data_IF_465394146978
#
_entry.id   IF_465394146978
#
_cell.length_a   1.000
_cell.length_b   1.000
_cell.length_c   1.000
_cell.angle_alpha   90.00
_cell.angle_beta   90.00
_cell.angle_gamma   90.00
#
_symmetry.space_group_name_H-M   'P 1'
#
loop_
_entity.id
_entity.type
_entity.pdbx_description
1 polymer ?
#
# COMPACT_ATOMS: atom_id res chain seq x y z
N UNK A 1 -8.18 -18.88 -17.08
CA UNK A 1 -8.05 -17.47 -17.04
C UNK A 1 -7.52 -17.42 -15.67
N UNK A 2 -6.02 -16.60 -15.60
CA UNK A 2 -5.52 -17.36 -14.22
C UNK A 2 -4.63 -16.07 -13.91
N UNK A 3 -5.28 -14.70 -13.22
CA UNK A 3 -5.08 -13.72 -13.02
C UNK A 3 -4.85 -13.72 -11.38
N UNK A 4 -3.81 -14.40 -10.85
CA UNK A 4 -3.51 -14.10 -9.23
C UNK A 4 -2.17 -14.28 -8.85
N UNK A 5 -1.32 -14.39 -9.92
CA UNK A 5 0.12 -13.25 -9.34
C UNK A 5 0.09 -12.09 -8.91
N UNK A 6 -0.42 -11.38 -8.97
CA UNK A 6 -0.08 -9.91 -9.06
C UNK A 6 -0.32 -9.49 -7.55
N UNK A 7 -1.55 -9.86 -6.99
CA UNK A 7 -2.47 -9.77 -5.51
C UNK A 7 -1.30 -10.18 -4.64
N UNK A 8 -0.91 -11.48 -4.96
CA UNK A 8 0.09 -12.04 -4.16
C UNK A 8 1.55 -10.83 -3.94
N UNK A 9 2.30 -10.72 -4.95
CA UNK A 9 3.03 -9.95 -5.06
C UNK A 9 2.82 -8.45 -4.42
N UNK A 10 1.39 -7.80 -4.38
CA UNK A 10 1.12 -6.83 -4.64
C UNK A 10 0.89 -6.78 -2.57
N UNK A 11 0.70 -8.09 -2.28
CA UNK A 11 0.38 -7.99 -0.55
C UNK A 11 1.49 -7.80 -0.20
N UNK A 12 2.86 -9.00 -0.54
CA UNK A 12 3.75 -9.04 -0.28
C UNK A 12 4.84 -7.75 -0.24
N UNK A 13 4.63 -7.10 -1.39
CA UNK A 13 4.99 -5.76 -1.10
C UNK A 13 4.64 -4.44 -0.09
N UNK A 14 3.07 -4.85 0.34
CA UNK A 14 2.62 -4.24 1.31
C UNK A 14 3.23 -4.56 2.61
N UNK A 15 3.72 -5.56 2.72
CA UNK A 15 4.32 -5.74 4.02
C UNK A 15 5.45 -5.71 4.11
N UNK A 16 6.08 -5.48 2.64
CA UNK A 16 7.60 -5.13 3.39
C UNK A 16 7.78 -3.77 3.47
N UNK A 17 6.59 -3.14 2.33
CA UNK A 17 6.66 -1.37 2.82
C UNK A 17 5.78 -1.29 4.37
N UNK A 18 5.06 -1.95 4.89
CA UNK A 18 4.38 -1.17 6.00
C UNK A 18 5.83 -1.71 7.39
N UNK A 19 6.70 -3.07 7.18
CA UNK A 19 7.83 -3.59 8.21
C UNK A 19 8.85 -2.37 8.39
N UNK A 20 9.10 -2.00 6.53
CA UNK A 20 9.51 -0.73 7.02
C UNK A 20 9.49 0.46 7.17
N UNK A 21 8.34 1.10 7.35
CA UNK A 21 7.61 2.34 7.95
C UNK A 21 8.36 2.43 9.07
N UNK A 22 7.35 1.37 9.57
CA UNK A 22 7.34 0.86 11.57
C UNK A 22 8.91 1.32 12.00
N UNK A 23 9.74 0.23 11.25
CA UNK A 23 11.42 0.34 11.26
C UNK A 23 12.09 1.81 11.69
N UNK A 24 11.93 2.11 10.91
CA UNK A 24 12.14 3.51 10.08
C UNK A 24 11.63 4.52 11.28
N UNK A 25 10.17 4.48 11.90
CA UNK A 25 9.61 4.96 12.94
C UNK A 25 10.67 5.36 13.99
N UNK A 26 10.87 4.02 14.30
CA UNK A 26 11.25 3.17 15.61
C UNK A 26 12.54 4.14 16.03
N UNK A 27 13.24 3.80 14.96
CA UNK A 27 14.44 4.53 14.70
C UNK A 27 14.57 5.94 14.75
N UNK A 28 14.06 5.96 14.05
CA UNK A 28 13.57 8.25 14.44
C UNK A 28 12.96 8.53 15.41
N UNK A 29 12.24 7.52 16.43
CA UNK A 29 11.38 7.83 17.69
C UNK A 29 12.97 7.65 18.80
N UNK A 30 13.68 6.78 18.55
CA UNK A 30 14.48 6.73 19.47
C UNK A 30 15.99 7.61 19.52
N UNK A 31 16.01 8.85 18.53
CA UNK A 31 16.88 8.93 18.00
C UNK A 31 16.81 10.32 18.69
N UNK A 32 15.09 11.06 19.09
CA UNK A 32 14.42 12.06 19.28
C UNK A 32 14.83 11.90 20.79
N UNK A 33 15.17 11.00 21.76
CA UNK A 33 15.48 10.86 22.82
C UNK A 33 16.54 11.93 22.89
N UNK A 34 17.67 11.70 22.19
CA UNK A 34 19.51 11.97 22.42
C UNK A 34 19.69 13.31 22.15
N UNK A 35 20.62 13.51 22.42
CA UNK A 35 21.48 15.12 22.03
C UNK A 35 22.15 14.66 20.74
N UNK A 36 21.37 15.02 19.66
CA UNK A 36 22.05 15.01 18.28
C UNK A 36 23.23 15.99 17.68
N UNK A 37 23.93 15.35 17.01
CA UNK A 37 24.79 15.99 16.35
C UNK A 37 24.42 16.40 14.94
N UNK A 38 25.26 17.73 14.34
CA UNK A 38 24.60 17.85 13.12
C UNK A 38 24.70 16.88 12.03
N UNK A 39 25.26 15.75 11.83
CA UNK A 39 25.53 14.71 11.34
C UNK A 39 24.24 13.82 11.73
N UNK A 40 23.63 13.76 12.95
CA UNK A 40 22.40 13.21 13.02
C UNK A 40 21.62 13.42 12.60
N UNK A 41 21.18 15.01 12.55
CA UNK A 41 20.31 15.93 12.13
C UNK A 41 19.86 15.59 10.81
N UNK A 42 20.97 15.69 10.00
CA UNK A 42 20.77 15.30 8.58
C UNK A 42 20.30 13.86 8.13
N UNK A 43 21.06 13.04 9.31
CA UNK A 43 20.76 11.47 8.91
C UNK A 43 18.89 11.79 9.19
N UNK A 44 18.75 12.18 10.51
CA UNK A 44 17.17 12.00 10.84
C UNK A 44 16.76 12.78 9.54
N UNK A 45 16.61 13.44 9.10
CA UNK A 45 16.09 14.51 8.13
C UNK A 45 16.32 13.31 6.54
N UNK A 46 17.08 12.56 6.42
CA UNK A 46 17.23 11.57 5.57
C UNK A 46 15.93 10.48 5.92
N UNK A 47 16.20 10.08 6.79
CA UNK A 47 14.75 8.99 7.45
C UNK A 47 13.79 9.56 7.35
N UNK A 48 13.54 10.71 7.85
CA UNK A 48 12.07 11.64 7.73
C UNK A 48 11.44 11.74 5.94
N UNK A 49 12.52 11.84 5.48
CA UNK A 49 11.96 11.89 3.29
C UNK A 49 11.70 10.23 3.35
N UNK A 50 12.88 9.39 3.68
CA UNK A 50 12.37 7.79 3.25
C UNK A 50 11.02 7.70 3.72
N UNK A 51 10.54 7.68 5.13
CA UNK A 51 9.12 7.48 5.94
C UNK A 51 8.41 7.72 5.04
N UNK A 52 8.37 9.10 4.59
CA UNK A 52 7.22 10.28 4.21
C UNK A 52 7.38 9.45 2.46
N UNK A 53 8.30 9.15 1.85
CA UNK A 53 8.02 8.18 0.76
C UNK A 53 7.52 6.86 0.35
N UNK A 54 7.79 6.34 1.43
CA UNK A 54 7.50 5.18 1.69
C UNK A 54 5.86 4.59 2.35
N UNK A 55 5.30 5.69 3.13
CA UNK A 55 4.13 5.80 3.68
C UNK A 55 3.00 6.49 2.42
N UNK A 56 3.85 7.02 1.25
CA UNK A 56 2.91 7.36 0.09
C UNK A 56 2.77 6.40 -0.55
N UNK A 57 4.10 5.45 -0.98
CA UNK A 57 3.48 4.38 -2.03
C UNK A 57 2.59 3.40 -1.21
N UNK A 58 2.97 3.36 0.07
CA UNK A 58 1.96 2.27 0.73
C UNK A 58 0.29 2.78 0.80
N UNK A 59 0.53 4.07 0.52
CA UNK A 59 -0.93 4.65 0.28
C UNK A 59 -1.43 4.35 -1.50
N UNK A 60 -0.98 5.12 -2.13
CA UNK A 60 -1.30 4.66 -3.70
C UNK A 60 -1.25 3.02 -3.88
N UNK A 61 -0.49 2.17 -3.39
CA UNK A 61 -0.90 0.50 -3.35
C UNK A 61 -2.07 0.43 -3.11
N UNK A 62 -2.31 0.44 -1.80
CA UNK A 62 -3.71 0.62 -1.27
C UNK A 62 -5.05 1.09 -2.16
N UNK A 63 -4.83 2.27 -2.65
CA UNK A 63 -6.22 2.71 -3.62
C UNK A 63 -5.66 1.65 -4.82
N UNK A 64 -4.99 1.54 -5.47
CA UNK A 64 -5.06 0.43 -6.04
C UNK A 64 -5.32 -1.22 -6.38
N UNK A 65 -5.50 -1.39 -4.69
CA UNK A 65 -5.92 -2.66 -4.24
C UNK A 65 -7.93 -2.51 -4.52
N UNK A 66 -7.62 -1.26 -3.86
CA UNK A 66 -9.32 -0.82 -3.60
C UNK A 66 -10.04 -0.52 -5.14
N UNK A 67 -8.95 0.06 -6.30
CA UNK A 67 -9.95 0.18 -7.70
C UNK A 67 -9.94 -1.27 -7.87
N UNK A 68 -9.22 -2.25 -7.82
CA UNK A 68 -9.33 -3.60 -8.63
C UNK A 68 -10.95 -4.39 -7.64
N UNK A 69 -10.84 -4.30 -6.64
CA UNK A 69 -11.84 -4.67 -5.98
C UNK A 69 -13.34 -4.49 -6.65
N UNK A 70 -12.89 -3.00 -6.68
CA UNK A 70 -14.38 -1.89 -7.17
C UNK A 70 -14.31 -2.31 -8.74
N UNK A 71 -13.48 -2.66 -9.58
CA UNK A 71 -13.83 -3.18 -10.73
C UNK A 71 -14.38 -4.83 -10.96
N UNK A 72 -13.57 -5.55 -9.69
CA UNK A 72 -14.66 -6.83 -9.96
C UNK A 72 -15.90 -6.74 -9.47
N UNK A 73 -16.50 -5.99 -8.43
CA UNK A 73 -17.81 -6.29 -7.96
C UNK A 73 -18.57 -5.28 -9.20
N UNK A 74 -17.59 -4.39 -10.07
CA UNK A 74 -18.08 -4.10 -11.38
C UNK A 74 -19.16 -5.08 -12.24
N UNK A 75 -17.78 -6.29 -12.41
CA UNK A 75 -17.63 -7.49 -13.23
C UNK A 75 -18.89 -8.12 -12.89
N UNK A 76 -19.32 -8.17 -11.15
CA UNK A 76 -20.13 -8.75 -11.01
C UNK A 76 -21.22 -8.28 -10.81
N UNK A 77 -21.82 -7.43 -10.97
CA UNK A 77 -22.85 -6.85 -11.22
C UNK A 77 -23.20 -6.44 -12.60
N UNK A 78 -22.31 -6.63 -13.65
CA UNK A 78 -22.79 -6.75 -15.13
C UNK A 78 -23.17 -7.86 -15.25
N UNK A 79 -22.59 -9.04 -15.32
CA UNK A 79 -22.59 -10.64 -15.22
C UNK A 79 -24.64 -10.94 -14.62
N UNK A 80 -24.49 -10.30 -13.48
CA UNK A 80 -25.63 -10.45 -12.89
C UNK A 80 -26.65 -9.87 -13.74
N UNK A 81 -26.78 -8.63 -14.15
CA UNK A 81 -27.66 -8.32 -14.98
C UNK A 81 -28.06 -8.89 -16.67
N UNK A 82 -26.98 -8.96 -17.15
CA UNK A 82 -26.83 -10.15 -18.02
C UNK A 82 -27.28 -11.20 -18.12
N UNK A 83 -27.83 -12.26 -16.99
CA UNK A 83 -28.82 -13.24 -16.81
C UNK A 83 -30.07 -13.26 -16.63
N UNK A 84 -30.37 -11.92 -15.88
CA UNK A 84 -31.78 -11.67 -15.94
C UNK A 84 -32.29 -11.04 -16.99
N UNK A 85 -31.55 -10.63 -18.16
CA UNK A 85 -32.09 -9.88 -19.42
C UNK A 85 -32.10 -11.41 -20.61
N UNK A 86 -31.89 -12.22 -20.03
CA UNK A 86 -31.54 -13.68 -21.23
C UNK A 86 -32.49 -14.34 -20.49
N UNK A 87 -33.44 -14.37 -19.38
CA UNK A 87 -34.82 -15.06 -19.05
C UNK A 87 -35.99 -14.42 -19.53
N UNK A 88 -35.84 -13.11 -19.94
CA UNK A 88 -37.39 -12.48 -20.54
C UNK A 88 -37.66 -13.03 -22.18
N UNK A 89 -37.16 -14.25 -22.42
CA UNK A 89 -37.35 -14.65 -24.50
C UNK A 89 -37.64 -16.09 -24.31
#
# INVERSE_FOLDING_TARGET
MTRQPEQSDRKQIQQILTANVRALDDRIEEAWDGDLTTDDERLQLTRLRTLAHLAREYRLLARDADLDEMEAEVDLLQEATALTDGEDK
#
